data_IF_176457033067
#
_entry.id   IF_176457033067
#
_cell.length_a   1.000
_cell.length_b   1.000
_cell.length_c   1.000
_cell.angle_alpha   90.00
_cell.angle_beta   90.00
_cell.angle_gamma   90.00
#
_symmetry.space_group_name_H-M   'P 1'
#
loop_
_entity.id
_entity.type
_entity.pdbx_description
1 polymer ?
#
# COMPACT_ATOMS: atom_id res chain seq x y z
N UNK A 1 -47.08 -8.09 11.28
CA UNK A 1 -45.95 -8.11 11.91
C UNK A 1 -45.31 -8.69 11.22
N UNK A 2 -44.37 -7.76 10.18
CA UNK A 2 -42.83 -8.23 9.42
C UNK A 2 -41.79 -8.06 10.57
N UNK A 3 -41.42 -9.25 10.46
CA UNK A 3 -39.72 -9.52 11.88
C UNK A 3 -38.78 -8.39 10.64
N UNK A 4 -38.67 -7.55 10.86
CA UNK A 4 -37.62 -6.74 10.64
C UNK A 4 -35.68 -7.79 10.51
N UNK A 5 -35.78 -8.26 9.52
CA UNK A 5 -34.07 -9.18 9.58
C UNK A 5 -33.01 -8.18 10.13
N UNK A 6 -32.15 -8.79 11.10
CA UNK A 6 -31.10 -8.19 11.74
C UNK A 6 -30.43 -6.97 10.75
N UNK A 7 -30.34 -6.48 10.63
CA UNK A 7 -29.37 -5.30 9.19
C UNK A 7 -27.10 -5.95 10.01
N UNK A 8 -26.96 -6.89 9.01
CA UNK A 8 -25.90 -7.67 9.56
C UNK A 8 -24.61 -6.41 9.02
N UNK A 9 -24.06 -5.94 9.99
CA UNK A 9 -23.22 -4.93 10.46
C UNK A 9 -22.24 -4.89 9.28
N UNK A 10 -21.71 -5.92 8.70
CA UNK A 10 -20.71 -6.69 7.80
C UNK A 10 -20.70 -6.31 6.46
N UNK A 11 -22.05 -5.94 5.83
CA UNK A 11 -22.63 -6.38 4.31
C UNK A 11 -22.31 -5.34 3.98
N UNK A 12 -21.05 -5.37 3.05
CA UNK A 12 -20.29 -4.48 2.52
C UNK A 12 -19.14 -3.57 3.11
N UNK A 13 -18.39 -3.82 3.87
CA UNK A 13 -17.08 -3.87 4.75
C UNK A 13 -16.49 -4.11 3.68
N UNK A 14 -15.29 -3.84 3.36
CA UNK A 14 -13.82 -4.26 2.59
C UNK A 14 -13.05 -4.16 3.61
N UNK A 15 -12.14 -5.22 3.72
CA UNK A 15 -11.30 -5.12 4.76
C UNK A 15 -10.08 -5.09 3.64
N UNK A 16 -9.44 -3.67 3.97
CA UNK A 16 -8.06 -3.38 3.73
C UNK A 16 -6.81 -3.97 3.93
N UNK A 17 -6.97 -4.88 4.70
CA UNK A 17 -5.89 -6.26 4.90
C UNK A 17 -5.77 -6.59 3.89
N UNK A 18 -7.31 -7.54 3.47
CA UNK A 18 -7.68 -8.61 3.00
C UNK A 18 -7.43 -8.37 1.46
N UNK A 19 -7.75 -6.92 1.44
CA UNK A 19 -7.70 -6.59 0.08
C UNK A 19 -6.22 -6.24 -0.68
N UNK A 20 -5.40 -5.83 0.57
CA UNK A 20 -3.96 -5.69 0.04
C UNK A 20 -3.04 -6.84 -0.24
N UNK A 21 -3.56 -7.84 0.86
CA UNK A 21 -3.02 -9.34 0.60
C UNK A 21 -3.25 -9.75 -0.77
N UNK A 22 -4.83 -10.07 -1.34
CA UNK A 22 -5.29 -10.62 -2.20
C UNK A 22 -4.29 -9.52 -3.57
N UNK A 23 -4.21 -8.33 -3.56
CA UNK A 23 -3.89 -7.40 -4.31
C UNK A 23 -2.53 -7.90 -4.45
N UNK A 24 -1.40 -8.80 -3.59
CA UNK A 24 0.07 -9.12 -3.59
C UNK A 24 0.20 -10.19 -4.29
N UNK A 25 -0.82 -11.27 -3.45
CA UNK A 25 -0.71 -12.70 -3.71
C UNK A 25 -1.16 -12.96 -5.15
N UNK A 26 -1.99 -11.97 -6.22
CA UNK A 26 -2.12 -12.32 -7.38
C UNK A 26 -1.31 -11.61 -8.29
N UNK A 27 -0.76 -10.68 -7.99
CA UNK A 27 0.11 -9.42 -8.36
C UNK A 27 -0.61 -9.10 -9.46
N UNK A 28 -2.05 -8.43 -9.34
CA UNK A 28 -2.95 -7.57 -9.74
C UNK A 28 -2.78 -6.13 -9.17
N UNK A 29 -3.30 -5.43 -9.58
CA UNK A 29 -4.11 -3.84 -9.27
C UNK A 29 -5.53 -3.86 -9.04
N UNK A 30 -5.52 -3.82 -7.45
CA UNK A 30 -7.45 -3.37 -7.22
C UNK A 30 -7.91 -2.31 -7.00
N UNK A 31 -8.96 -1.45 -7.43
CA UNK A 31 -8.80 -0.48 -7.22
C UNK A 31 -10.81 -0.02 -6.92
N UNK A 32 -11.08 0.66 -5.88
CA UNK A 32 -12.39 0.23 -5.24
C UNK A 32 -12.78 1.80 -5.73
N UNK A 33 -13.87 2.03 -5.98
CA UNK A 33 -14.22 2.85 -5.78
C UNK A 33 -15.82 3.16 -4.18
N UNK A 34 -15.56 4.42 -3.59
CA UNK A 34 -16.35 4.01 -2.51
C UNK A 34 -17.07 5.44 -2.28
N UNK A 35 -18.12 5.93 -1.54
CA UNK A 35 -18.66 7.22 -1.05
C UNK A 35 -17.41 8.42 -2.23
N UNK A 36 -17.36 8.02 -3.16
CA UNK A 36 -16.88 8.98 -4.43
C UNK A 36 -14.60 9.15 -3.83
N UNK A 37 -14.62 8.34 -3.16
CA UNK A 37 -12.87 7.94 -3.14
C UNK A 37 -12.61 6.44 -3.62
N UNK A 38 -11.59 7.03 -4.10
CA UNK A 38 -10.84 5.96 -4.93
C UNK A 38 -9.95 4.78 -3.87
N UNK A 39 -10.10 3.92 -3.53
CA UNK A 39 -8.65 2.83 -2.80
C UNK A 39 -8.33 2.05 -3.63
N UNK A 40 -6.43 2.28 -3.85
CA UNK A 40 -5.74 1.56 -4.76
C UNK A 40 -4.82 0.45 -4.19
N UNK A 41 -4.70 -0.53 -4.53
CA UNK A 41 -4.24 -1.68 -4.26
C UNK A 41 -3.15 -1.81 -5.30
N UNK A 42 -2.11 -1.70 -4.95
CA UNK A 42 -0.91 -2.15 -5.92
C UNK A 42 -0.08 -3.18 -5.81
N UNK A 43 0.26 -4.64 -6.23
CA UNK A 43 1.18 -5.30 -5.63
C UNK A 43 2.60 -5.24 -5.75
N UNK A 44 3.15 -4.96 -4.08
CA UNK A 44 4.35 -4.69 -4.50
C UNK A 44 5.11 -5.08 -5.00
N UNK A 45 5.45 -4.70 -6.40
CA UNK A 45 6.80 -4.48 -7.17
C UNK A 45 7.80 -5.25 -6.61
N UNK A 46 8.52 -6.14 -6.51
CA UNK A 46 9.58 -6.47 -6.24
C UNK A 46 10.71 -5.63 -6.24
N UNK A 47 11.14 -4.58 -6.16
CA UNK A 47 12.37 -3.92 -6.94
C UNK A 47 13.17 -5.00 -6.99
N UNK A 48 14.01 -4.95 -8.03
CA UNK A 48 14.88 -6.02 -8.24
C UNK A 48 16.03 -5.54 -8.05
N UNK A 49 16.48 -4.24 -7.63
CA UNK A 49 17.56 -3.89 -7.28
C UNK A 49 17.80 -2.81 -5.42
N UNK A 50 18.48 -3.41 -4.59
CA UNK A 50 18.16 -2.29 -3.78
C UNK A 50 18.34 -1.40 -4.24
N UNK A 51 18.55 -0.23 -3.54
CA UNK A 51 19.14 1.14 -4.31
C UNK A 51 20.36 1.21 -4.07
N UNK A 52 21.13 1.21 -5.15
CA UNK A 52 22.75 0.91 -5.29
C UNK A 52 23.22 2.11 -4.10
N UNK A 53 23.90 1.51 -3.40
CA UNK A 53 24.43 2.42 -2.09
C UNK A 53 24.55 3.42 -3.25
N UNK A 54 23.90 4.56 -2.81
CA UNK A 54 24.66 5.79 -2.89
C UNK A 54 25.86 6.11 -1.80
N UNK A 55 26.71 6.19 -2.67
CA UNK A 55 28.19 6.72 -3.01
C UNK A 55 27.95 7.50 -1.65
N UNK A 56 28.36 6.86 -0.35
CA UNK A 56 28.91 7.93 0.78
C UNK A 56 29.99 9.34 0.57
N UNK A 57 30.00 9.66 -0.87
CA UNK A 57 30.13 10.85 -0.94
C UNK A 57 29.59 12.00 -0.74
N UNK A 58 30.05 12.02 0.85
CA UNK A 58 29.54 13.50 1.44
C UNK A 58 28.24 14.31 0.50
N UNK A 59 27.13 14.24 1.01
CA UNK A 59 25.92 15.38 0.43
C UNK A 59 26.18 16.90 0.41
N UNK A 60 27.06 17.28 1.61
CA UNK A 60 27.48 18.42 1.27
C UNK A 60 28.49 18.99 0.37
N UNK A 61 29.92 18.24 0.00
CA UNK A 61 30.93 18.49 -0.60
C UNK A 61 31.91 19.10 0.08
N UNK A 62 31.86 19.06 1.45
CA UNK A 62 32.88 20.12 2.70
C UNK A 62 34.09 18.90 2.55
N UNK A 63 35.30 19.59 2.34
CA UNK A 63 36.52 18.98 2.15
C UNK A 63 36.90 18.67 3.93
N UNK A 64 37.35 17.47 3.91
CA UNK A 64 37.98 16.99 5.63
C UNK A 64 38.99 18.13 5.75
N UNK A 65 38.45 18.95 7.15
CA UNK A 65 39.67 19.68 7.75
C UNK A 65 40.65 18.63 8.31
N UNK A 66 42.28 18.11 7.60
CA UNK A 66 42.66 17.02 8.41
C UNK A 66 43.06 18.37 10.16
N UNK A 67 42.91 17.67 11.08
CA UNK A 67 43.58 18.66 12.24
C UNK A 67 44.83 17.69 12.77
#
# INVERSE_FOLDING_TARGET
>A
MVQEKPINPNKGRISIRDTARIAKENNIRIEIERDGTIYRFEPLSKRKKPPAEEDNSNPLGLPKRDV
#
